data_IF_376199237784
#
_entry.id   IF_376199237784
#
_cell.length_a   1.000
_cell.length_b   1.000
_cell.length_c   1.000
_cell.angle_alpha   90.00
_cell.angle_beta   90.00
_cell.angle_gamma   90.00
#
_symmetry.space_group_name_H-M   'P 1'
#
loop_
_entity.id
_entity.type
_entity.pdbx_description
1 polymer ?
#
# COMPACT_ATOMS: atom_id res chain seq x y z
N UNK A 1 3.17 -2.24 16.16
CA UNK A 1 4.33 -2.15 17.21
C UNK A 1 5.14 -1.22 16.04
N UNK A 2 5.01 -0.19 16.67
CA UNK A 2 5.74 1.28 15.55
C UNK A 2 7.06 1.44 16.54
N UNK A 3 8.64 0.57 15.90
CA UNK A 3 9.82 0.86 16.29
C UNK A 3 10.78 2.26 15.90
N UNK A 4 10.50 3.16 16.67
CA UNK A 4 11.64 4.20 16.49
C UNK A 4 12.94 3.43 16.20
N UNK A 5 13.56 3.02 15.19
CA UNK A 5 14.92 2.11 15.22
C UNK A 5 15.62 3.04 15.09
N UNK A 6 16.14 4.12 16.16
CA UNK A 6 16.94 5.19 15.60
C UNK A 6 18.33 4.20 15.60
N UNK A 7 18.61 3.35 16.75
CA UNK A 7 19.84 2.80 16.18
C UNK A 7 20.42 1.30 15.35
N UNK A 8 18.91 0.69 14.52
CA UNK A 8 19.26 -0.67 14.10
C UNK A 8 20.49 -0.26 12.69
N UNK A 9 20.90 -1.62 12.32
CA UNK A 9 21.79 -1.26 10.90
C UNK A 9 20.42 -1.08 10.02
N UNK A 10 21.14 -0.31 9.05
CA UNK A 10 19.96 -0.33 7.77
C UNK A 10 19.43 -1.25 7.12
N UNK A 11 20.29 -2.24 7.03
CA UNK A 11 19.83 -3.61 6.32
C UNK A 11 18.44 -4.75 7.06
N UNK A 12 18.36 -4.12 8.37
CA UNK A 12 17.51 -4.39 9.55
C UNK A 12 16.42 -3.75 9.36
N UNK A 13 16.18 -2.54 9.66
CA UNK A 13 15.18 -1.76 8.77
C UNK A 13 14.56 -1.72 7.94
N UNK A 14 15.77 -2.46 6.71
CA UNK A 14 15.20 -2.45 5.55
C UNK A 14 14.35 -3.92 5.34
N UNK A 15 14.72 -4.54 5.96
CA UNK A 15 14.48 -6.01 5.66
C UNK A 15 12.41 -5.79 7.07
N UNK A 16 12.35 -5.03 7.37
CA UNK A 16 11.35 -4.78 8.62
C UNK A 16 10.56 -4.15 7.72
N UNK A 17 10.74 -3.18 6.87
CA UNK A 17 10.02 -2.78 5.79
C UNK A 17 9.26 -3.57 5.15
N UNK A 18 10.17 -4.22 3.87
CA UNK A 18 9.66 -5.00 3.36
C UNK A 18 8.61 -6.31 3.62
N UNK A 19 9.21 -6.70 5.27
CA UNK A 19 8.16 -7.69 5.85
C UNK A 19 6.66 -7.08 6.31
N UNK A 20 6.75 -5.67 6.70
CA UNK A 20 5.16 -5.20 6.73
C UNK A 20 4.89 -4.54 5.55
N UNK A 21 5.47 -4.75 4.13
CA UNK A 21 4.93 -3.98 2.95
C UNK A 21 4.38 -5.72 2.69
N UNK A 22 5.35 -6.48 2.16
CA UNK A 22 4.09 -7.80 1.98
C UNK A 22 3.16 -8.12 2.64
N UNK A 23 3.52 -8.21 4.01
CA UNK A 23 1.92 -8.47 4.54
C UNK A 23 0.88 -7.91 4.34
N UNK A 24 1.10 -6.78 4.11
CA UNK A 24 -0.17 -5.22 3.83
C UNK A 24 -0.52 -6.01 2.45
N UNK A 25 0.51 -5.94 1.27
CA UNK A 25 0.40 -5.89 -0.10
C UNK A 25 -0.68 -8.04 0.37
N UNK A 26 -0.61 -8.58 0.67
CA UNK A 26 -1.10 -9.83 0.77
C UNK A 26 -2.73 -9.91 1.54
N UNK A 27 -2.29 -9.63 2.57
CA UNK A 27 -3.67 -8.72 3.34
C UNK A 27 -5.26 -7.92 2.03
N UNK A 28 -4.50 -7.08 1.41
CA UNK A 28 -5.11 -6.27 0.37
C UNK A 28 -5.45 -7.30 -0.89
N UNK A 29 -4.47 -7.83 -1.24
CA UNK A 29 -4.99 -9.06 -2.05
C UNK A 29 -5.88 -9.82 -1.61
N UNK A 30 -6.05 -10.44 -0.48
CA UNK A 30 -6.87 -11.34 0.13
C UNK A 30 -8.49 -10.47 0.45
N UNK A 31 -8.39 -9.11 0.76
CA UNK A 31 -9.77 -8.17 1.10
C UNK A 31 -10.31 -8.50 -1.03
N UNK A 32 -9.70 -7.72 -1.33
CA UNK A 32 -10.05 -7.55 -2.98
C UNK A 32 -10.11 -9.15 -3.82
N UNK A 33 -9.33 -10.18 -3.55
CA UNK A 33 -10.28 -11.35 -4.06
C UNK A 33 -11.20 -11.56 -4.32
N UNK A 34 -12.68 -10.84 -3.69
CA UNK A 34 -13.78 -11.75 -3.82
C UNK A 34 -14.89 -10.70 -4.78
N UNK A 35 -13.78 -9.52 -5.10
CA UNK A 35 -13.90 -8.56 -5.95
C UNK A 35 -13.61 -8.85 -7.62
N UNK A 36 -12.86 -10.04 -7.70
CA UNK A 36 -12.00 -9.74 -8.63
C UNK A 36 -10.49 -9.44 -8.95
N UNK A 37 -10.01 -8.50 -8.03
CA UNK A 37 -9.47 -7.17 -8.03
C UNK A 37 -7.74 -7.72 -7.33
N UNK A 38 -6.58 -7.09 -8.09
CA UNK A 38 -5.48 -7.25 -6.97
C UNK A 38 -5.04 -6.05 -6.79
N UNK A 39 -4.01 -5.97 -5.85
CA UNK A 39 -3.69 -4.97 -5.31
C UNK A 39 -3.35 -4.00 -6.45
N UNK A 40 -2.96 -3.96 -7.44
CA UNK A 40 -2.31 -2.99 -8.09
C UNK A 40 -3.38 -2.43 -9.20
N UNK A 41 -4.65 -3.39 -8.89
CA UNK A 41 -6.24 -2.56 -9.79
C UNK A 41 -6.47 -1.69 -8.63
N UNK A 42 -6.44 -2.28 -7.16
CA UNK A 42 -6.62 -0.79 -6.40
C UNK A 42 -6.17 0.23 -5.87
N UNK A 43 -4.44 0.36 -6.35
CA UNK A 43 -3.64 1.37 -6.49
C UNK A 43 -3.96 2.34 -7.33
N UNK A 44 -4.68 1.80 -8.71
CA UNK A 44 -4.86 2.71 -9.79
C UNK A 44 -6.02 2.92 -9.27
N UNK A 45 -7.40 2.78 -8.76
CA UNK A 45 -8.54 2.78 -8.53
C UNK A 45 -8.16 4.09 -7.39
N UNK A 46 -7.23 3.81 -6.14
CA UNK A 46 -7.21 4.92 -5.56
C UNK A 46 -6.82 6.20 -5.97
N UNK A 47 -5.83 6.12 -6.98
CA UNK A 47 -5.32 6.96 -7.73
C UNK A 47 -6.56 7.88 -8.37
N UNK A 48 -7.29 7.14 -9.74
CA UNK A 48 -8.43 7.25 -9.87
C UNK A 48 -9.18 8.47 -9.10
N UNK A 49 -9.48 7.49 -7.77
CA UNK A 49 -10.61 8.16 -6.63
C UNK A 49 -10.06 9.81 -6.46
N UNK A 50 -8.58 9.50 -5.85
CA UNK A 50 -7.74 10.29 -5.28
C UNK A 50 -7.15 11.97 -5.90
N UNK A 51 -7.31 11.01 -7.03
CA UNK A 51 -6.19 12.25 -8.06
C UNK A 51 -7.38 12.88 -9.32
N UNK A 52 -8.39 12.30 -9.11
CA UNK A 52 -9.78 12.99 -10.24
C UNK A 52 -9.41 14.38 -9.89
N UNK A 53 -9.15 15.12 -10.62
CA UNK A 53 -9.41 16.79 -10.53
C UNK A 53 -10.77 17.14 -10.38
N UNK A 54 -11.30 17.35 -9.29
CA UNK A 54 -12.48 18.13 -9.64
C UNK A 54 -13.08 18.40 -11.19
N UNK A 55 -13.45 17.95 -11.60
CA UNK A 55 -14.39 18.34 -13.24
C UNK A 55 -15.00 19.49 -12.69
N UNK A 56 -14.53 20.54 -12.69
CA UNK A 56 -15.30 21.64 -12.06
C UNK A 56 -15.42 22.39 -13.16
N UNK A 57 -16.60 22.76 -13.98
CA UNK A 57 -16.68 23.64 -15.22
C UNK A 57 -15.46 23.92 -16.38
N UNK A 58 -16.36 23.26 -17.50
CA UNK A 58 -15.84 23.93 -18.77
C UNK A 58 -17.53 23.38 -19.51
#
# INVERSE_FOLDING_TARGET
MGARTAGAPLEERWRDILSVHARTMCEIDRALHPHGLGASDFEVLDLLVTGAPDDGDR
#
